data_IF_024236948370
#
_entry.id   IF_024236948370
#
_cell.length_a   1.000
_cell.length_b   1.000
_cell.length_c   1.000
_cell.angle_alpha   90.00
_cell.angle_beta   90.00
_cell.angle_gamma   90.00
#
_symmetry.space_group_name_H-M   'P 1'
#
loop_
_entity.id
_entity.type
_entity.pdbx_description
1 polymer ?
#
# COMPACT_ATOMS: atom_id res chain seq x y z
N UNK A 1 -55.46 1.13 -15.30
CA UNK A 1 -56.40 1.08 -14.64
C UNK A 1 -57.86 -0.29 -15.16
N UNK A 2 -57.86 -1.18 -14.34
CA UNK A 2 -59.23 -1.53 -15.19
C UNK A 2 -59.88 -2.38 -13.57
N UNK A 3 -61.11 -1.62 -13.08
CA UNK A 3 -61.98 -2.08 -11.59
C UNK A 3 -61.78 -3.19 -10.87
N UNK A 4 -61.52 -4.07 -9.91
CA UNK A 4 -61.98 -4.90 -9.49
C UNK A 4 -63.12 -4.45 -8.35
N UNK A 5 -63.94 -4.75 -8.45
CA UNK A 5 -65.27 -5.25 -7.80
C UNK A 5 -65.05 -5.27 -6.31
N UNK A 6 -65.62 -4.22 -5.47
CA UNK A 6 -65.96 -3.92 -3.82
C UNK A 6 -64.83 -2.85 -3.97
N UNK A 7 -65.27 -1.63 -3.68
CA UNK A 7 -64.79 -0.24 -3.37
C UNK A 7 -63.78 0.13 -1.86
N UNK A 8 -63.07 -1.19 -1.71
CA UNK A 8 -61.99 -0.93 -0.87
C UNK A 8 -60.80 -0.67 -1.31
N UNK A 9 -59.81 0.03 -0.75
CA UNK A 9 -58.36 0.64 -1.30
C UNK A 9 -57.41 -0.51 -1.14
N UNK A 10 -57.47 -0.92 -1.95
CA UNK A 10 -56.32 -2.77 -1.63
C UNK A 10 -54.75 -2.01 -1.24
N UNK A 11 -55.00 -2.55 -0.03
CA UNK A 11 -54.21 -2.33 0.83
C UNK A 11 -52.86 -2.62 0.70
N UNK A 12 -51.62 -1.93 1.29
CA UNK A 12 -50.17 -2.03 0.61
C UNK A 12 -50.11 -3.72 1.05
N UNK A 13 -49.29 -4.12 -0.08
CA UNK A 13 -49.00 -5.26 -0.60
C UNK A 13 -48.29 -5.83 0.68
N UNK A 14 -48.49 -7.58 1.31
CA UNK A 14 -47.85 -8.42 2.34
C UNK A 14 -46.53 -7.74 2.66
N UNK A 15 -45.78 -7.74 1.92
CA UNK A 15 -44.31 -7.42 1.91
C UNK A 15 -44.21 -6.07 2.46
N UNK A 16 -44.80 -5.02 2.50
CA UNK A 16 -44.87 -3.77 2.91
C UNK A 16 -45.38 -3.82 4.28
N UNK A 17 -46.71 -4.34 4.45
CA UNK A 17 -47.01 -4.58 5.81
C UNK A 17 -45.79 -5.12 6.88
N UNK A 18 -45.34 -6.29 6.53
CA UNK A 18 -44.48 -6.75 7.12
C UNK A 18 -43.04 -6.10 7.52
N UNK A 19 -42.82 -4.99 6.48
CA UNK A 19 -41.75 -4.03 6.64
C UNK A 19 -42.21 -3.10 7.54
N UNK A 20 -43.16 -2.60 7.78
CA UNK A 20 -44.06 -1.42 8.45
C UNK A 20 -43.94 -1.99 10.09
N UNK A 21 -44.30 -3.21 10.27
CA UNK A 21 -43.79 -3.93 11.76
C UNK A 21 -42.62 -3.96 12.34
N UNK A 22 -41.81 -4.24 11.40
CA UNK A 22 -40.12 -3.99 12.34
C UNK A 22 -40.01 -2.61 12.57
N UNK A 23 -40.37 -1.97 12.19
CA UNK A 23 -39.99 -0.22 12.38
C UNK A 23 -41.14 0.11 14.21
N UNK A 24 -42.05 -0.62 14.55
CA UNK A 24 -42.59 -0.94 15.60
C UNK A 24 -41.86 -1.85 16.47
N UNK A 25 -40.93 -2.31 16.10
CA UNK A 25 -40.05 -3.40 16.83
C UNK A 25 -39.57 -2.61 18.34
N UNK A 26 -38.93 -2.94 19.44
CA UNK A 26 -38.58 -2.47 20.37
C UNK A 26 -36.99 -2.82 20.47
N UNK A 27 -36.59 -3.79 19.63
CA UNK A 27 -35.00 -4.38 19.37
C UNK A 27 -34.68 -3.58 18.38
N UNK A 28 -33.51 -2.65 18.08
CA UNK A 28 -32.87 -2.05 17.38
C UNK A 28 -32.21 -2.64 16.19
N UNK A 29 -32.19 -4.18 16.45
CA UNK A 29 -31.60 -5.23 15.54
C UNK A 29 -33.03 -5.44 14.26
N UNK A 30 -33.91 -5.48 14.89
CA UNK A 30 -34.97 -5.46 14.14
C UNK A 30 -35.76 -3.81 12.92
N UNK A 31 -35.41 -2.97 13.63
CA UNK A 31 -35.61 -1.46 13.20
C UNK A 31 -34.33 -1.34 11.97
N UNK A 32 -33.37 -1.58 12.36
CA UNK A 32 -32.02 -1.82 11.09
C UNK A 32 -32.27 -2.85 9.81
N UNK A 33 -32.82 -3.89 10.14
CA UNK A 33 -33.16 -5.12 9.31
C UNK A 33 -34.57 -4.18 8.69
N UNK A 34 -35.82 -3.48 9.40
CA UNK A 34 -36.42 -2.75 8.20
C UNK A 34 -35.76 -2.05 7.79
N UNK A 35 -35.05 -0.81 8.27
CA UNK A 35 -34.22 0.15 7.27
C UNK A 35 -33.72 -0.36 6.02
N UNK A 36 -32.83 -1.49 6.08
CA UNK A 36 -32.55 -2.52 5.15
C UNK A 36 -33.23 -2.69 3.67
N UNK A 37 -34.00 -3.65 4.63
CA UNK A 37 -35.38 -4.06 3.75
C UNK A 37 -36.23 -2.65 2.79
N UNK A 38 -36.11 -1.99 3.88
CA UNK A 38 -37.08 -0.42 3.30
C UNK A 38 -36.33 0.22 2.13
N UNK A 39 -34.84 0.46 2.16
CA UNK A 39 -34.24 0.76 1.21
C UNK A 39 -34.32 -0.28 -0.34
N UNK A 40 -34.33 -1.51 0.16
CA UNK A 40 -34.57 -2.66 -1.19
C UNK A 40 -36.11 -2.29 -1.94
N UNK A 41 -36.93 -2.04 -1.28
CA UNK A 41 -38.67 -1.98 -1.34
C UNK A 41 -38.96 -0.94 -1.67
N UNK A 42 -38.50 -0.05 -1.56
CA UNK A 42 -38.87 1.51 -1.67
C UNK A 42 -38.83 2.45 -3.07
N UNK A 43 -38.11 2.28 -3.90
CA UNK A 43 -38.41 2.50 -4.86
C UNK A 43 -39.76 1.95 -5.76
N UNK A 44 -40.18 0.62 -5.12
CA UNK A 44 -41.49 0.21 -5.62
C UNK A 44 -42.48 0.30 -4.82
N UNK A 45 -42.40 1.20 -3.60
CA UNK A 45 -43.32 1.90 -2.83
C UNK A 45 -43.67 2.75 -3.06
N UNK A 46 -43.08 3.66 -4.19
CA UNK A 46 -43.46 5.28 -5.06
C UNK A 46 -44.83 4.58 -5.44
N UNK A 47 -45.03 3.17 -6.05
CA UNK A 47 -46.01 3.22 -6.86
C UNK A 47 -47.37 3.20 -6.41
N UNK A 48 -47.66 3.19 -4.88
CA UNK A 48 -48.56 2.63 -4.10
C UNK A 48 -49.02 3.93 -2.71
N UNK A 49 -47.93 4.71 -2.94
CA UNK A 49 -48.16 6.13 -2.07
C UNK A 49 -48.21 6.96 -2.96
N UNK A 50 -49.41 8.43 -2.36
CA UNK A 50 -50.12 8.94 -3.17
C UNK A 50 -49.17 10.36 -2.39
N UNK A 51 -49.30 11.26 -3.62
CA UNK A 51 -48.99 12.98 -3.26
C UNK A 51 -47.83 13.21 -2.84
N UNK A 52 -48.02 14.05 -1.32
CA UNK A 52 -46.55 14.59 -0.63
C UNK A 52 -45.50 13.51 -0.37
N UNK A 53 -46.37 12.71 0.14
CA UNK A 53 -45.44 11.66 0.84
C UNK A 53 -44.82 10.54 -0.07
N UNK A 54 -45.20 10.73 -1.29
CA UNK A 54 -44.14 10.10 -2.45
C UNK A 54 -42.95 10.91 -2.87
N UNK A 55 -43.19 12.11 -2.18
CA UNK A 55 -42.31 12.80 -2.71
C UNK A 55 -41.46 12.82 -1.99
N UNK A 56 -41.68 12.77 -0.23
CA UNK A 56 -41.40 12.76 0.90
C UNK A 56 -40.24 11.72 0.93
N UNK A 57 -40.89 10.51 0.28
CA UNK A 57 -40.40 9.32 -0.08
C UNK A 57 -38.95 8.91 -0.73
N UNK A 58 -39.62 9.75 -2.05
CA UNK A 58 -38.56 9.90 -3.23
C UNK A 58 -36.85 11.00 -2.55
N UNK A 59 -37.16 12.31 -1.89
CA UNK A 59 -36.48 13.35 -1.39
C UNK A 59 -35.65 12.19 -0.38
N UNK A 60 -36.26 11.42 0.36
CA UNK A 60 -35.56 10.14 1.52
C UNK A 60 -34.76 9.47 0.72
N UNK A 61 -35.12 8.92 -0.18
CA UNK A 61 -34.52 7.65 -0.87
C UNK A 61 -32.78 8.19 -1.88
N UNK A 62 -33.19 9.13 -2.20
CA UNK A 62 -32.02 10.10 -3.22
C UNK A 62 -31.57 10.31 -2.21
N UNK A 63 -31.28 11.58 -1.34
CA UNK A 63 -30.73 11.79 -0.02
C UNK A 63 -30.00 10.64 0.62
N UNK A 64 -30.68 9.54 0.90
CA UNK A 64 -30.16 8.56 1.58
C UNK A 64 -28.81 7.78 0.46
N UNK A 65 -29.19 7.97 -1.02
CA UNK A 65 -28.77 7.07 -1.93
C UNK A 65 -27.10 7.98 -1.71
N UNK A 66 -26.82 9.43 -1.88
CA UNK A 66 -26.12 10.55 -1.97
C UNK A 66 -25.23 9.78 -0.38
N UNK A 67 -25.02 9.95 1.00
CA UNK A 67 -24.80 9.77 2.02
C UNK A 67 -24.49 7.86 1.92
N UNK A 68 -25.21 6.93 1.01
CA UNK A 68 -24.39 5.82 1.28
C UNK A 68 -23.22 5.65 0.13
N UNK A 69 -23.44 6.59 -0.79
CA UNK A 69 -21.51 6.47 -2.06
C UNK A 69 -20.48 7.24 -0.77
N UNK A 70 -21.29 8.54 -0.27
CA UNK A 70 -20.48 8.75 0.96
C UNK A 70 -19.42 9.32 -0.55
N UNK A 71 -18.09 9.94 0.14
CA UNK A 71 -17.37 11.11 -0.62
C UNK A 71 -17.77 12.67 -0.77
N UNK A 72 -17.17 13.88 -0.45
CA UNK A 72 -17.67 15.23 -0.32
C UNK A 72 -18.25 15.70 -1.36
N UNK A 73 -17.98 15.22 -3.15
CA UNK A 73 -18.87 15.68 -3.88
C UNK A 73 -20.25 15.43 -4.01
N UNK A 74 -20.79 14.15 -2.99
CA UNK A 74 -22.09 13.64 -2.97
C UNK A 74 -22.69 14.00 -1.73
N UNK A 75 -21.91 14.36 -1.05
CA UNK A 75 -22.58 15.47 0.63
C UNK A 75 -22.98 16.26 0.09
N UNK A 76 -22.30 17.32 -0.48
CA UNK A 76 -22.07 18.68 -1.19
C UNK A 76 -23.60 18.43 -1.97
N UNK A 77 -23.60 17.57 -2.62
CA UNK A 77 -24.63 17.65 -3.78
C UNK A 77 -26.20 17.09 -2.86
N UNK A 78 -26.17 16.38 -1.93
CA UNK A 78 -26.91 15.82 -1.21
C UNK A 78 -27.19 17.01 -0.20
N UNK A 79 -26.32 18.15 0.19
CA UNK A 79 -27.46 19.09 0.89
C UNK A 79 -28.18 20.43 -0.24
N UNK A 80 -27.35 20.33 -1.04
CA UNK A 80 -27.89 21.02 -2.40
C UNK A 80 -29.33 20.82 -2.93
N UNK A 81 -29.25 19.20 -3.05
CA UNK A 81 -30.75 18.36 -3.24
C UNK A 81 -31.70 18.88 -2.40
N UNK A 82 -31.36 18.40 -0.81
CA UNK A 82 -32.48 18.59 0.24
C UNK A 82 -32.41 19.86 0.32
N UNK A 83 -31.86 21.27 0.25
CA UNK A 83 -32.29 22.59 -0.03
C UNK A 83 -32.90 23.17 -1.05
N UNK A 84 -33.13 22.57 -1.98
CA UNK A 84 -33.88 22.68 -3.67
C UNK A 84 -35.39 21.78 -3.16
N UNK A 85 -35.21 20.79 -2.48
CA UNK A 85 -36.34 19.66 -2.40
C UNK A 85 -37.38 20.25 -1.31
N UNK A 86 -36.67 20.49 -0.58
CA UNK A 86 -37.33 20.90 0.80
C UNK A 86 -37.13 22.24 1.36
N UNK A 87 -36.51 23.03 1.12
CA UNK A 87 -36.39 24.60 2.00
C UNK A 87 -36.78 25.46 0.86
N UNK A 88 -35.92 25.90 -0.16
CA UNK A 88 -36.22 26.75 -1.25
C UNK A 88 -35.40 26.46 -2.73
N UNK A 89 -36.23 26.86 -3.50
CA UNK A 89 -35.15 26.57 -4.65
C UNK A 89 -34.22 27.28 -5.53
N UNK A 90 -33.30 26.59 -5.70
CA UNK A 90 -32.01 26.95 -6.19
C UNK A 90 -31.83 27.48 -6.77
N UNK A 91 -31.25 28.49 -7.46
CA UNK A 91 -30.30 28.93 -8.40
C UNK A 91 -30.00 28.26 -9.63
N UNK A 92 -30.16 28.60 -10.82
CA UNK A 92 -29.76 27.49 -12.41
C UNK A 92 -28.38 27.41 -12.06
N UNK A 93 -27.48 28.15 -11.63
CA UNK A 93 -26.48 28.08 -11.56
C UNK A 93 -25.75 26.78 -10.85
N UNK A 94 -26.23 26.38 -9.86
CA UNK A 94 -26.10 25.49 -9.02
C UNK A 94 -26.99 24.20 -9.34
N UNK A 95 -27.82 23.92 -10.43
CA UNK A 95 -28.87 23.00 -10.60
C UNK A 95 -28.86 22.72 -12.10
N UNK A 96 -27.79 23.34 -12.78
CA UNK A 96 -27.05 22.65 -14.28
C UNK A 96 -25.77 23.15 -14.08
N UNK A 97 -25.05 21.89 -14.87
CA UNK A 97 -23.42 22.10 -15.35
C UNK A 97 -23.75 23.03 -16.29
N UNK A 98 -23.48 24.78 -15.94
CA UNK A 98 -22.96 26.24 -16.92
C UNK A 98 -22.22 25.64 -18.19
N UNK A 99 -23.23 25.64 -18.89
CA UNK A 99 -22.19 25.28 -20.78
C UNK A 99 -21.02 26.11 -20.57
N UNK A 100 -19.54 25.26 -20.60
CA UNK A 100 -18.42 26.67 -20.18
C UNK A 100 -18.19 27.06 -21.42
N UNK A 101 -17.93 28.50 -20.99
CA UNK A 101 -17.51 29.01 -21.42
C UNK A 101 -16.39 28.71 -22.94
N UNK A 102 -16.34 28.65 -24.26
CA UNK A 102 -15.21 28.74 -25.07
C UNK A 102 -14.97 30.24 -25.27
N UNK A 103 -13.32 29.97 -24.15
CA UNK A 103 -12.45 31.18 -24.53
C UNK A 103 -10.95 30.85 -24.51
N UNK A 104 -9.95 31.31 -24.95
CA UNK A 104 -9.20 30.64 -25.14
C UNK A 104 -8.24 31.48 -24.34
N UNK A 105 -7.17 31.53 -23.26
CA UNK A 105 -6.76 32.66 -22.58
C UNK A 105 -5.15 33.09 -23.37
N UNK A 106 -5.34 34.25 -23.58
CA UNK A 106 -3.91 34.92 -23.98
C UNK A 106 -3.51 35.96 -22.80
N UNK A 107 -2.31 35.88 -22.44
CA UNK A 107 -2.19 37.52 -21.64
C UNK A 107 -1.13 37.10 -20.57
N UNK A 108 0.40 37.16 -20.14
CA UNK A 108 1.36 37.05 -19.50
C UNK A 108 0.65 38.16 -18.32
N UNK A 109 1.70 37.63 -17.09
CA UNK A 109 1.39 38.58 -15.56
C UNK A 109 2.25 37.84 -14.67
N UNK A 110 3.12 38.60 -13.68
CA UNK A 110 4.20 37.81 -13.20
C UNK A 110 3.74 38.63 -11.61
N UNK A 111 4.33 37.79 -10.69
CA UNK A 111 4.86 37.67 -9.25
C UNK A 111 4.11 39.07 -8.06
N UNK A 112 4.15 37.91 -6.94
CA UNK A 112 4.87 37.82 -6.00
C UNK A 112 3.79 37.32 -4.75
N UNK A 113 4.34 36.80 -3.72
CA UNK A 113 4.07 37.33 -1.98
C UNK A 113 2.92 37.33 -1.35
N UNK A 114 2.93 36.39 -0.31
CA UNK A 114 2.19 36.60 0.85
C UNK A 114 1.61 35.30 1.57
N UNK A 115 2.08 34.74 2.58
CA UNK A 115 1.46 34.22 3.27
C UNK A 115 0.09 33.93 3.95
N UNK A 116 -0.49 32.73 4.08
CA UNK A 116 -1.64 32.73 4.82
C UNK A 116 -3.27 32.58 4.03
N UNK A 117 -3.16 32.20 3.02
CA UNK A 117 -4.91 31.58 2.77
C UNK A 117 -4.92 30.56 2.31
N UNK A 118 -5.77 30.22 3.53
CA UNK A 118 -6.80 28.94 3.59
C UNK A 118 -7.96 29.26 2.24
N UNK A 119 -8.83 28.46 1.44
CA UNK A 119 -9.24 28.02 0.85
C UNK A 119 -8.44 28.12 -0.79
N UNK A 120 -8.30 27.14 -1.09
CA UNK A 120 -8.37 26.63 -2.76
C UNK A 120 -9.79 26.74 -3.17
N UNK A 121 -10.32 27.22 -4.11
CA UNK A 121 -11.45 27.71 -4.67
C UNK A 121 -12.77 26.98 -4.33
N UNK A 122 -13.67 27.41 -3.69
CA UNK A 122 -14.92 26.83 -4.25
C UNK A 122 -15.10 26.84 -5.67
N UNK A 123 -14.63 25.64 -6.13
CA UNK A 123 -15.12 25.11 -7.86
C UNK A 123 -17.02 25.25 -7.58
N UNK A 124 -17.96 26.13 -8.36
CA UNK A 124 -18.92 26.18 -8.06
C UNK A 124 -19.79 24.95 -7.93
N UNK A 125 -20.59 24.86 -6.56
CA UNK A 125 -21.00 23.54 -6.15
C UNK A 125 -22.41 22.94 -6.94
N UNK A 126 -21.85 22.69 -8.08
CA UNK A 126 -23.43 22.38 -8.79
C UNK A 126 -23.60 21.04 -8.63
N UNK A 127 -25.20 21.02 -8.35
CA UNK A 127 -25.73 19.72 -7.97
C UNK A 127 -25.79 18.30 -9.20
N UNK A 128 -24.79 17.44 -8.66
CA UNK A 128 -24.78 16.20 -9.67
C UNK A 128 -25.07 15.01 -9.08
N UNK A 129 -26.01 14.15 -9.93
CA UNK A 129 -26.51 12.97 -9.57
C UNK A 129 -25.49 11.95 -8.83
N UNK A 130 -25.75 11.07 -7.68
CA UNK A 130 -25.32 10.45 -6.80
C UNK A 130 -24.18 9.76 -7.75
N UNK A 131 -22.82 9.55 -7.63
CA UNK A 131 -21.17 9.26 -7.62
C UNK A 131 -21.46 8.12 -7.05
N UNK A 132 -21.16 6.93 -7.99
CA UNK A 132 -21.47 5.81 -7.29
C UNK A 132 -19.84 5.06 -6.78
N UNK A 133 -18.99 4.71 -5.99
CA UNK A 133 -17.83 3.92 -6.08
C UNK A 133 -17.95 3.10 -5.84
N UNK A 134 -16.62 2.28 -6.49
CA UNK A 134 -17.05 0.66 -6.78
C UNK A 134 -16.42 -0.11 -5.48
N UNK A 135 -16.52 -1.07 -5.05
CA UNK A 135 -16.22 -1.89 -3.69
C UNK A 135 -15.03 -2.11 -4.15
N UNK A 136 -14.61 -1.91 -5.41
CA UNK A 136 -13.04 -2.56 -5.63
C UNK A 136 -12.24 -1.73 -7.13
N UNK A 137 -11.31 -0.80 -7.48
CA UNK A 137 -10.89 -0.46 -8.16
C UNK A 137 -9.49 0.23 -7.87
N UNK A 138 -8.95 1.39 -9.06
CA UNK A 138 -7.70 1.50 -8.93
C UNK A 138 -7.89 3.08 -9.01
N UNK A 139 -6.66 4.01 -8.72
CA UNK A 139 -6.77 5.13 -9.23
C UNK A 139 -5.46 6.26 -9.10
N UNK A 140 -5.56 7.31 -9.84
CA UNK A 140 -4.50 7.86 -9.89
C UNK A 140 -4.11 9.53 -10.04
N UNK A 141 -3.42 10.23 -9.35
CA UNK A 141 -3.79 11.82 -8.91
C UNK A 141 -3.68 12.27 -10.32
N UNK A 142 -3.18 11.80 -11.63
CA UNK A 142 -2.91 12.59 -12.93
C UNK A 142 -3.94 12.03 -13.59
N UNK A 143 -5.26 11.15 -13.48
CA UNK A 143 -6.10 10.69 -13.87
C UNK A 143 -7.14 11.76 -13.89
N UNK A 144 -7.42 12.58 -14.53
CA UNK A 144 -7.94 14.01 -14.57
C UNK A 144 -9.69 13.75 -15.40
N UNK A 145 -9.84 12.44 -16.51
CA UNK A 145 -10.45 12.63 -17.16
C UNK A 145 -12.10 12.15 -17.07
N UNK A 146 -13.02 12.10 -16.08
CA UNK A 146 -14.27 12.07 -16.02
C UNK A 146 -14.57 10.32 -15.73
N UNK A 147 -13.76 9.82 -14.96
CA UNK A 147 -13.94 9.09 -14.39
C UNK A 147 -12.78 8.92 -12.84
N UNK A 148 -13.53 8.85 -11.75
CA UNK A 148 -12.84 8.75 -10.67
C UNK A 148 -11.82 7.60 -10.46
N UNK A 149 -12.20 6.76 -11.08
CA UNK A 149 -11.60 5.19 -10.62
C UNK A 149 -11.36 4.47 -11.85
N UNK A 150 -10.15 3.58 -12.08
CA UNK A 150 -10.51 2.15 -12.82
C UNK A 150 -11.21 0.93 -12.23
N UNK A 151 -11.74 0.51 -12.85
CA UNK A 151 -12.62 -0.49 -13.10
C UNK A 151 -12.00 -2.06 -12.75
N UNK A 152 -10.59 -2.05 -12.85
CA UNK A 152 -9.76 -3.09 -12.75
C UNK A 152 -8.16 -2.79 -12.92
N UNK A 153 -7.33 -3.65 -12.13
CA UNK A 153 -5.83 -3.50 -12.34
C UNK A 153 -5.08 -3.56 -13.75
N UNK A 154 -6.00 -4.17 -14.80
CA UNK A 154 -5.79 -4.60 -15.75
C UNK A 154 -6.09 -2.72 -17.16
N UNK A 155 -7.09 -2.49 -16.30
CA UNK A 155 -7.52 -1.12 -16.87
C UNK A 155 -6.33 -0.34 -16.73
N UNK A 156 -5.75 -0.42 -15.45
CA UNK A 156 -5.39 1.26 -14.87
C UNK A 156 -3.50 0.95 -15.77
N UNK A 157 -3.05 -0.69 -15.72
CA UNK A 157 -1.65 -0.88 -16.58
C UNK A 157 -1.89 -0.40 -17.77
N UNK A 158 -3.05 -0.32 -18.47
CA UNK A 158 -3.01 -0.16 -19.66
C UNK A 158 -3.09 1.31 -20.10
N UNK A 159 -3.92 2.10 -19.38
CA UNK A 159 -3.71 3.49 -19.28
C UNK A 159 -2.65 3.91 -18.45
N UNK A 160 -1.28 3.80 -17.08
CA UNK A 160 -0.28 3.79 -16.60
C UNK A 160 0.85 3.38 -17.70
N UNK A 161 0.85 2.74 -18.57
CA UNK A 161 1.53 2.32 -19.70
C UNK A 161 1.62 3.62 -20.54
N UNK A 162 0.37 3.83 -21.07
CA UNK A 162 0.39 5.70 -21.92
C UNK A 162 0.52 6.84 -21.16
N UNK A 163 0.62 6.76 -20.30
CA UNK A 163 0.71 8.53 -19.56
C UNK A 163 1.57 8.27 -18.24
N UNK A 164 1.60 7.10 -17.76
CA UNK A 164 2.51 7.01 -16.26
C UNK A 164 4.51 7.40 -15.87
N UNK A 165 4.83 8.21 -15.58
CA UNK A 165 5.91 9.02 -15.87
C UNK A 165 6.92 7.68 -15.73
N UNK A 166 6.89 6.82 -15.14
CA UNK A 166 7.96 5.56 -15.52
C UNK A 166 7.36 4.93 -16.45
N UNK A 167 6.79 5.20 -17.19
CA UNK A 167 6.79 4.02 -18.39
C UNK A 167 7.87 3.91 -19.44
N UNK A 168 8.13 2.29 -20.00
CA UNK A 168 9.07 1.77 -20.23
C UNK A 168 10.35 1.93 -20.03
N UNK A 169 10.52 2.43 -18.53
CA UNK A 169 11.66 2.41 -17.89
C UNK A 169 11.95 1.02 -16.80
N UNK A 170 11.12 -0.14 -17.06
CA UNK A 170 11.29 -1.37 -16.43
C UNK A 170 11.21 -1.23 -15.10
N UNK A 171 11.16 -0.36 -14.41
CA UNK A 171 10.19 -0.13 -12.79
C UNK A 171 9.79 -0.82 -12.16
N UNK A 172 9.86 -1.72 -10.89
CA UNK A 172 9.07 -2.84 -10.32
C UNK A 172 7.86 -2.19 -10.42
N UNK A 173 6.66 -3.14 -10.71
CA UNK A 173 5.26 -3.07 -10.30
C UNK A 173 5.21 -3.52 -9.05
N UNK A 174 3.95 -2.52 -8.15
CA UNK A 174 3.94 -2.76 -7.24
C UNK A 174 2.44 -2.60 -6.45
N UNK A 175 1.60 -3.79 -6.44
CA UNK A 175 0.30 -3.81 -5.93
C UNK A 175 0.65 -2.98 -4.84
N UNK A 176 -0.54 -1.79 -4.66
CA UNK A 176 -0.75 -0.86 -3.16
C UNK A 176 -2.00 -1.17 -2.76
N UNK A 177 -2.38 -2.33 -1.71
CA UNK A 177 -3.78 -2.37 -1.36
C UNK A 177 -3.79 -1.17 -0.51
N UNK A 178 -5.13 -0.41 -0.70
CA UNK A 178 -5.83 0.72 -0.21
C UNK A 178 -6.88 0.50 0.44
N UNK A 179 -7.46 1.02 1.55
CA UNK A 179 -8.77 0.99 2.31
C UNK A 179 -9.55 1.83 1.42
N UNK A 180 -11.08 1.14 0.93
CA UNK A 180 -11.43 2.17 0.10
C UNK A 180 -12.33 3.55 0.99
N UNK A 181 -12.56 3.63 2.22
CA UNK A 181 -12.52 4.33 2.95
C UNK A 181 -11.95 5.40 2.97
N UNK A 182 -10.61 5.55 2.75
CA UNK A 182 -9.71 6.35 2.49
C UNK A 182 -9.66 7.05 1.50
N UNK A 183 -10.14 6.15 -0.06
CA UNK A 183 -10.13 6.94 -1.20
C UNK A 183 -10.85 7.22 -1.26
N UNK A 184 -12.28 7.09 -0.82
CA UNK A 184 -14.02 7.93 -0.53
C UNK A 184 -13.54 9.23 0.39
N UNK A 185 -12.93 9.24 1.40
CA UNK A 185 -12.79 10.38 2.29
C UNK A 185 -11.29 11.04 1.33
N UNK A 186 -11.09 10.84 0.37
CA UNK A 186 -9.73 11.40 -0.28
C UNK A 186 -8.74 12.07 0.98
N UNK A 187 -7.94 11.27 1.32
CA UNK A 187 -6.77 11.13 2.32
C UNK A 187 -5.61 11.51 1.60
N UNK A 188 -5.34 12.71 1.83
CA UNK A 188 -3.57 12.85 1.24
C UNK A 188 -2.77 12.15 0.73
N UNK A 189 -2.61 10.82 2.48
CA UNK A 189 -1.39 10.19 1.88
C UNK A 189 -1.36 9.62 0.88
N UNK A 190 -2.68 8.94 -0.08
CA UNK A 190 -2.63 8.07 -0.91
C UNK A 190 -1.77 8.82 -1.91
N UNK A 191 -2.47 10.14 -2.74
CA UNK A 191 -1.88 11.30 -3.84
C UNK A 191 -0.03 11.11 -3.19
N UNK A 192 0.48 11.54 -2.22
CA UNK A 192 1.51 11.32 -1.43
C UNK A 192 2.34 9.73 -1.71
N UNK A 193 2.04 8.99 -1.52
CA UNK A 193 2.30 7.67 -0.96
C UNK A 193 3.00 7.14 -2.68
N UNK A 194 2.00 7.43 -3.86
CA UNK A 194 1.92 7.41 -5.29
C UNK A 194 2.84 8.27 -5.69
N UNK A 195 2.93 9.50 -5.68
CA UNK A 195 3.93 10.07 -6.03
C UNK A 195 5.13 9.97 -5.74
N UNK A 196 5.80 9.65 -4.12
CA UNK A 196 6.51 9.05 -3.39
C UNK A 196 7.31 7.49 -4.60
N UNK A 197 6.26 7.11 -4.28
CA UNK A 197 7.30 5.97 -5.05
C UNK A 197 7.54 5.77 -6.17
N UNK A 198 6.88 6.51 -7.31
CA UNK A 198 7.22 6.91 -8.60
C UNK A 198 8.56 7.66 -8.85
N UNK A 199 8.98 8.74 -7.59
CA UNK A 199 9.72 9.50 -7.28
C UNK A 199 10.97 8.09 -7.44
N UNK A 200 11.04 7.62 -6.51
CA UNK A 200 11.83 6.32 -6.20
C UNK A 200 11.62 5.25 -7.14
N UNK A 201 11.38 5.61 -7.93
CA UNK A 201 11.46 4.51 -9.24
C UNK A 201 10.52 3.15 -9.06
N UNK A 202 9.80 3.34 -8.06
CA UNK A 202 8.79 2.03 -8.35
C UNK A 202 7.44 2.21 -8.87
N UNK A 203 6.04 1.30 -9.65
CA UNK A 203 5.13 1.81 -10.39
C UNK A 203 4.18 1.32 -9.62
N UNK A 204 3.52 1.90 -8.62
CA UNK A 204 2.65 1.89 -8.00
C UNK A 204 1.56 1.34 -8.75
N UNK A 205 0.93 0.24 -8.27
CA UNK A 205 -0.55 -0.33 -9.08
C UNK A 205 -1.52 -0.57 -7.99
N UNK A 206 -1.80 0.88 -7.79
CA UNK A 206 -2.65 1.46 -6.27
C UNK A 206 -4.34 0.57 -6.60
N UNK A 207 -4.43 -0.09 -5.68
CA UNK A 207 -5.66 -0.94 -5.71
C UNK A 207 -6.34 -1.16 -4.32
N UNK A 208 -7.77 0.01 -4.46
CA UNK A 208 -8.45 -0.16 -3.07
C UNK A 208 -9.79 -1.06 -3.17
N UNK A 209 -9.77 -1.70 -1.77
CA UNK A 209 -10.87 -2.74 -1.11
C UNK A 209 -11.64 -1.78 -0.37
N UNK A 210 -13.13 -3.17 0.22
CA UNK A 210 -13.68 -2.20 0.88
C UNK A 210 -12.89 -2.72 2.37
N UNK A 211 -12.07 -3.81 2.51
CA UNK A 211 -11.59 -4.60 3.86
C UNK A 211 -10.98 -5.70 4.19
N UNK A 212 -11.89 -6.83 3.67
CA UNK A 212 -11.57 -8.26 4.02
C UNK A 212 -11.17 -9.10 2.47
N UNK A 213 -10.89 -8.36 1.42
CA UNK A 213 -11.06 -9.13 0.18
C UNK A 213 -9.30 -8.79 -0.71
N UNK A 214 -8.65 -8.15 0.73
CA UNK A 214 -7.03 -8.31 -0.29
C UNK A 214 -6.26 -9.36 -0.75
N UNK A 215 -6.82 -10.89 0.00
CA UNK A 215 -6.26 -11.87 -0.30
C UNK A 215 -7.18 -12.06 -1.61
N UNK A 216 -7.88 -11.60 -2.04
CA UNK A 216 -9.00 -12.19 -3.30
C UNK A 216 -8.30 -11.63 -4.17
N UNK A 217 -8.08 -10.33 -4.27
CA UNK A 217 -7.12 -9.44 -5.31
C UNK A 217 -5.82 -10.72 -5.51
N UNK A 218 -5.17 -10.32 -4.72
CA UNK A 218 -3.83 -10.92 -4.36
C UNK A 218 -4.07 -12.32 -5.51
N UNK A 219 -4.77 -12.98 -5.30
CA UNK A 219 -4.82 -14.76 -5.54
C UNK A 219 -5.55 -14.29 -6.88
N UNK A 220 -6.75 -13.68 -7.75
CA UNK A 220 -7.57 -13.74 -8.70
C UNK A 220 -7.20 -12.30 -9.83
N UNK A 221 -6.48 -11.19 -9.03
CA UNK A 221 -6.36 -10.09 -10.48
C UNK A 221 -4.97 -9.64 -10.42
N UNK A 222 -4.23 -10.28 -9.48
CA UNK A 222 -2.69 -10.16 -9.52
C UNK A 222 -2.24 -11.58 -10.00
N UNK A 223 -0.38 -11.43 -10.25
CA UNK A 223 0.14 -12.68 -10.92
C UNK A 223 1.58 -12.41 -10.85
N UNK A 224 2.64 -13.50 -10.73
CA UNK A 224 4.26 -12.96 -10.40
C UNK A 224 4.40 -13.63 -11.89
N UNK A 225 5.74 -13.21 -12.45
CA UNK A 225 6.22 -13.47 -13.51
C UNK A 225 6.15 -14.79 -13.82
N UNK A 226 6.91 -15.72 -12.26
CA UNK A 226 7.00 -16.94 -12.13
C UNK A 226 5.89 -18.10 -12.25
N UNK A 227 4.63 -17.38 -12.11
CA UNK A 227 3.57 -18.02 -12.22
C UNK A 227 3.58 -18.06 -13.69
N UNK A 228 3.55 -16.73 -14.26
CA UNK A 228 2.87 -16.35 -15.77
C UNK A 228 4.41 -17.55 -16.87
N UNK A 229 5.48 -17.62 -16.44
CA UNK A 229 6.29 -18.73 -16.93
C UNK A 229 6.25 -20.01 -16.82
N UNK A 230 5.06 -20.24 -15.94
CA UNK A 230 4.45 -21.44 -15.06
C UNK A 230 3.98 -21.96 -16.34
N UNK A 231 2.27 -21.01 -16.20
CA UNK A 231 0.98 -21.59 -17.08
C UNK A 231 1.82 -21.02 -18.61
N UNK A 232 2.45 -20.83 -18.90
CA UNK A 232 3.17 -20.66 -20.68
C UNK A 232 3.94 -22.78 -20.58
N UNK A 233 4.12 -22.66 -19.69
CA UNK A 233 4.93 -23.99 -19.96
C UNK A 233 3.85 -25.19 -19.17
N UNK A 234 2.70 -24.95 -19.11
CA UNK A 234 1.26 -26.10 -19.12
C UNK A 234 1.59 -26.34 -17.79
N UNK A 235 2.53 -25.76 -16.48
CA UNK A 235 2.34 -26.24 -15.60
C UNK A 235 1.35 -25.13 -14.25
N UNK A 236 0.12 -25.94 -14.18
CA UNK A 236 -1.20 -25.32 -13.38
C UNK A 236 -0.68 -25.46 -11.49
N UNK A 237 0.13 -26.61 -11.29
CA UNK A 237 0.33 -26.73 -10.22
C UNK A 237 0.32 -25.48 -9.31
N UNK A 238 -0.21 -24.90 -8.11
CA UNK A 238 0.37 -23.70 -7.31
C UNK A 238 -0.15 -22.50 -7.60
N UNK A 239 -1.11 -22.70 -8.52
CA UNK A 239 -1.79 -21.38 -9.09
C UNK A 239 -2.95 -21.77 -8.93
N UNK A 240 -3.72 -20.22 -8.58
CA UNK A 240 -4.74 -19.73 -8.35
C UNK A 240 -5.63 -20.37 -9.38
N UNK A 241 -6.74 -21.73 -8.91
CA UNK A 241 -7.25 -21.96 -10.56
C UNK A 241 -9.10 -20.62 -10.46
N UNK A 242 -8.87 -19.47 -10.09
CA UNK A 242 -9.73 -18.35 -9.95
C UNK A 242 -8.84 -17.09 -10.44
N UNK A 243 -7.22 -17.31 -10.58
CA UNK A 243 -6.88 -16.36 -11.66
C UNK A 243 -7.16 -16.07 -12.92
N UNK A 244 -7.51 -14.57 -12.94
CA UNK A 244 -7.83 -14.06 -14.32
C UNK A 244 -7.11 -14.22 -15.13
N UNK A 245 -8.04 -13.81 -16.34
CA UNK A 245 -7.11 -14.08 -17.62
C UNK A 245 -6.12 -12.36 -17.80
N UNK A 246 -6.98 -11.70 -17.09
CA UNK A 246 -6.64 -10.27 -16.78
C UNK A 246 -5.66 -9.80 -15.76
N UNK A 247 -5.42 -10.81 -15.23
CA UNK A 247 -4.32 -10.59 -13.93
C UNK A 247 -3.16 -9.64 -14.28
N UNK A 248 -2.73 -9.33 -13.44
CA UNK A 248 -1.64 -8.01 -13.74
C UNK A 248 -0.16 -8.44 -13.25
N UNK A 249 0.73 -9.05 -14.07
CA UNK A 249 2.15 -9.07 -13.27
C UNK A 249 2.38 -8.15 -12.29
N UNK A 250 3.07 -8.66 -10.72
CA UNK A 250 3.48 -7.70 -10.01
C UNK A 250 4.54 -7.93 -9.67
N UNK A 251 5.58 -7.35 -9.24
CA UNK A 251 6.76 -7.83 -8.51
C UNK A 251 6.88 -7.63 -6.80
N UNK A 252 5.70 -7.07 -6.24
CA UNK A 252 5.89 -7.22 -5.09
C UNK A 252 4.51 -6.52 -4.62
N UNK A 253 3.56 -6.76 -3.07
CA UNK A 253 2.29 -6.09 -3.02
C UNK A 253 2.84 -5.40 -1.34
N UNK A 254 2.54 -4.33 -1.20
CA UNK A 254 2.61 -3.14 -0.07
C UNK A 254 0.77 -3.68 0.20
N UNK A 255 0.69 -3.80 1.84
CA UNK A 255 -0.61 -3.57 2.20
C UNK A 255 -0.33 -2.52 2.99
N UNK A 256 -1.17 -1.13 2.96
CA UNK A 256 -1.27 -0.75 3.91
C UNK A 256 -2.75 -0.58 4.66
N UNK A 257 -3.04 -1.40 4.27
CA UNK A 257 -4.64 -1.97 5.57
C UNK A 257 -4.27 -2.56 6.31
N UNK A 258 -4.36 -1.32 7.59
CA UNK A 258 -3.80 -1.48 8.47
C UNK A 258 -3.75 -0.37 9.69
N UNK A 259 -4.54 0.70 10.60
CA UNK A 259 -4.08 1.71 11.02
C UNK A 259 -3.85 0.98 12.25
N UNK A 260 -2.65 1.24 13.34
CA UNK A 260 -2.06 0.46 14.24
C UNK A 260 -2.81 1.43 15.45
N UNK A 261 -3.78 0.73 16.12
CA UNK A 261 -4.50 0.99 17.43
C UNK A 261 -3.90 -0.10 17.75
N UNK A 262 -3.22 -1.09 17.46
CA UNK A 262 -2.92 -2.29 18.31
C UNK A 262 -1.71 -2.72 17.78
N UNK A 263 -1.14 -3.56 18.67
CA UNK A 263 0.38 -4.62 18.00
C UNK A 263 -0.29 -6.05 17.28
N UNK A 264 -1.73 -6.08 17.41
CA UNK A 264 -2.32 -7.23 16.58
C UNK A 264 -2.16 -7.01 15.01
N UNK A 265 -2.05 -5.89 14.65
CA UNK A 265 -1.81 -5.70 13.31
C UNK A 265 -0.77 -5.48 12.74
N UNK A 266 0.71 -5.60 13.29
CA UNK A 266 1.74 -6.43 12.77
C UNK A 266 1.92 -8.06 13.02
N UNK A 267 1.18 -8.31 13.96
CA UNK A 267 1.14 -10.01 14.02
C UNK A 267 0.69 -10.62 12.55
N UNK A 268 -0.64 -10.12 12.51
CA UNK A 268 -1.47 -10.82 11.17
C UNK A 268 -0.60 -10.34 10.27
N UNK A 269 -0.29 -9.67 9.46
CA UNK A 269 1.06 -9.49 8.26
C UNK A 269 1.76 -10.56 8.68
N UNK A 270 2.20 -10.59 9.44
CA UNK A 270 3.42 -11.87 9.85
C UNK A 270 3.23 -13.51 9.60
N UNK A 271 1.99 -13.53 10.29
CA UNK A 271 1.24 -14.79 9.96
C UNK A 271 0.59 -15.30 8.31
N UNK A 272 0.88 -14.11 7.69
CA UNK A 272 0.68 -14.47 6.30
C UNK A 272 1.99 -14.40 5.56
N UNK A 273 3.06 -14.29 6.09
CA UNK A 273 4.07 -14.62 5.61
C UNK A 273 4.91 -12.99 5.04
N UNK A 274 4.23 -12.16 5.13
CA UNK A 274 4.52 -10.52 4.95
C UNK A 274 5.80 -10.15 5.67
N UNK A 275 7.10 -9.61 4.58
CA UNK A 275 7.72 -8.95 5.43
C UNK A 275 8.41 -7.34 5.80
N UNK A 276 8.95 -6.94 6.50
CA UNK A 276 9.04 -5.72 6.86
C UNK A 276 7.79 -4.96 7.00
N UNK A 277 7.42 -5.12 8.53
CA UNK A 277 6.54 -4.80 8.72
C UNK A 277 6.93 -3.34 9.18
N UNK A 278 6.98 -2.24 8.61
CA UNK A 278 7.42 -0.45 8.97
C UNK A 278 6.37 0.42 8.83
N UNK A 279 6.00 1.08 9.81
CA UNK A 279 5.21 1.89 9.75
C UNK A 279 5.38 3.48 8.54
N UNK A 280 4.95 3.36 7.97
CA UNK A 280 5.53 4.93 6.99
C UNK A 280 5.04 6.04 7.12
N UNK A 281 3.95 5.88 8.00
CA UNK A 281 3.09 6.91 8.50
C UNK A 281 2.61 6.93 10.24
N UNK A 282 1.65 8.23 10.31
CA UNK A 282 1.26 8.35 11.47
C UNK A 282 -0.08 9.32 11.69
N UNK A 283 -1.26 9.01 12.68
CA UNK A 283 -2.28 9.83 12.38
C UNK A 283 -2.00 11.13 13.38
N UNK A 284 -2.30 12.26 12.66
CA UNK A 284 -2.64 13.81 13.15
C UNK A 284 -3.97 14.17 13.67
N UNK A 285 -4.54 14.19 14.30
CA UNK A 285 -5.82 14.04 14.22
C UNK A 285 -6.66 13.23 13.67
N UNK A 286 -7.32 13.62 12.46
CA UNK A 286 -8.17 12.80 11.62
C UNK A 286 -7.32 12.21 10.56
N UNK A 287 -6.36 12.64 9.93
CA UNK A 287 -5.92 12.95 9.00
C UNK A 287 -4.33 12.26 8.92
N UNK A 288 -4.01 10.98 7.77
CA UNK A 288 -3.23 10.21 8.02
C UNK A 288 -2.11 11.31 7.61
N UNK A 289 -0.50 11.42 7.87
CA UNK A 289 0.33 11.61 7.58
C UNK A 289 1.95 10.45 7.01
N UNK A 290 2.44 11.01 6.29
CA UNK A 290 3.82 9.94 5.70
C UNK A 290 5.06 10.66 6.74
N UNK A 291 6.14 9.84 6.69
CA UNK A 291 7.44 9.93 6.65
C UNK A 291 8.00 9.46 5.66
N UNK A 292 8.14 10.78 4.47
CA UNK A 292 8.95 10.64 3.19
C UNK A 292 10.06 9.71 3.38
N UNK A 293 11.37 9.70 4.76
CA UNK A 293 12.16 9.08 4.32
C UNK A 293 12.22 7.53 4.14
N UNK A 294 10.46 7.18 5.31
CA UNK A 294 10.05 5.65 5.48
C UNK A 294 9.52 5.01 4.00
N UNK A 295 9.07 5.92 3.43
CA UNK A 295 8.34 5.60 1.79
C UNK A 295 9.70 5.17 1.08
N UNK A 296 10.62 6.35 1.19
CA UNK A 296 11.71 5.87 0.93
C UNK A 296 12.41 4.60 0.59
N UNK A 297 12.76 4.71 2.11
CA UNK A 297 13.20 3.05 2.65
C UNK A 297 12.50 1.88 2.15
N UNK A 298 11.29 1.58 1.93
CA UNK A 298 10.38 0.75 1.69
C UNK A 298 10.53 0.67 0.23
N UNK A 299 10.63 1.62 -0.65
CA UNK A 299 10.78 1.76 -2.14
C UNK A 299 12.20 1.15 -2.76
N UNK A 300 13.04 1.70 -1.47
CA UNK A 300 14.64 1.21 -2.07
C UNK A 300 14.68 -0.35 -1.62
N UNK A 301 13.67 -1.04 -0.37
CA UNK A 301 14.12 -2.10 -0.30
C UNK A 301 13.29 -3.32 -1.26
N UNK A 302 12.02 -2.86 -1.06
CA UNK A 302 11.77 -3.14 -2.69
C UNK A 302 12.48 -3.65 -3.57
N UNK A 303 12.87 -2.34 -4.45
CA UNK A 303 13.71 -2.63 -5.52
C UNK A 303 14.90 -3.49 -5.44
N UNK A 304 15.41 -3.32 -4.38
CA UNK A 304 16.33 -4.53 -3.57
C UNK A 304 16.08 -6.44 -3.27
N UNK A 305 15.16 -6.11 -3.54
CA UNK A 305 14.06 -7.93 -3.37
C UNK A 305 13.94 -8.06 -5.01
N UNK A 306 13.90 -7.08 -5.62
CA UNK A 306 13.07 -7.16 -7.46
C UNK A 306 14.43 -7.66 -7.46
N UNK A 307 15.30 -6.54 -7.85
CA UNK A 307 17.20 -7.13 -8.14
C UNK A 307 17.48 -7.82 -8.20
N UNK A 308 17.38 -8.45 -6.82
CA UNK A 308 17.93 -10.18 -6.53
C UNK A 308 17.39 -11.29 -7.24
N UNK A 309 15.44 -11.23 -7.31
CA UNK A 309 15.05 -12.00 -7.85
C UNK A 309 15.42 -12.18 -9.99
N UNK A 310 15.45 -10.98 -10.31
CA UNK A 310 15.96 -10.22 -11.29
C UNK A 310 17.50 -10.82 -11.62
N UNK A 311 18.50 -10.98 -10.89
CA UNK A 311 19.82 -11.30 -11.10
C UNK A 311 19.97 -12.97 -11.34
N UNK A 312 20.69 -13.57 -12.06
CA UNK A 312 21.00 -14.97 -12.48
C UNK A 312 21.81 -15.38 -10.70
N UNK A 313 21.84 -16.47 -11.08
CA UNK A 313 22.63 -17.23 -9.77
C UNK A 313 24.05 -16.40 -9.63
N UNK A 314 24.81 -16.93 -10.18
CA UNK A 314 26.24 -16.57 -10.45
C UNK A 314 26.63 -14.86 -10.47
N UNK A 315 25.85 -13.98 -10.31
CA UNK A 315 25.77 -12.95 -9.87
C UNK A 315 25.38 -12.35 -9.24
N UNK A 316 24.45 -13.65 -8.29
CA UNK A 316 23.88 -12.71 -6.88
C UNK A 316 25.57 -12.81 -5.50
N UNK A 317 25.06 -11.75 -4.79
CA UNK A 317 26.37 -12.11 -3.80
C UNK A 317 25.50 -12.17 -2.37
N UNK A 318 26.01 -13.05 -1.75
CA UNK A 318 25.05 -13.55 -0.35
C UNK A 318 26.46 -12.93 0.61
N UNK A 319 26.04 -12.50 1.83
CA UNK A 319 27.46 -12.08 2.95
C UNK A 319 26.40 -13.49 4.22
N UNK A 320 27.51 -14.22 4.32
CA UNK A 320 27.18 -14.78 5.63
C UNK A 320 27.79 -14.35 6.65
N UNK A 321 27.03 -14.02 8.09
CA UNK A 321 28.01 -13.87 9.40
C UNK A 321 27.55 -14.54 10.30
N UNK A 322 28.78 -15.40 10.56
CA UNK A 322 29.39 -15.51 11.87
C UNK A 322 29.54 -14.75 12.92
N UNK A 323 28.45 -15.10 14.03
CA UNK A 323 28.55 -14.14 15.65
C UNK A 323 30.14 -15.13 16.32
N UNK A 324 30.70 -13.82 16.62
CA UNK A 324 32.20 -14.49 17.50
C UNK A 324 31.98 -13.33 18.75
N UNK A 325 30.70 -14.31 19.96
CA UNK A 325 31.18 -13.63 21.15
C UNK A 325 30.73 -14.53 22.37
N UNK A 326 31.42 -14.27 23.06
CA UNK A 326 31.79 -13.22 23.61
C UNK A 326 33.21 -13.16 22.82
N UNK A 327 34.24 -11.94 22.21
CA UNK A 327 35.44 -11.68 21.68
C UNK A 327 36.82 -12.59 22.29
N UNK A 328 37.35 -13.25 21.87
CA UNK A 328 38.59 -14.02 22.59
C UNK A 328 38.47 -15.34 23.38
N UNK A 329 37.06 -14.93 24.01
CA UNK A 329 36.62 -15.96 24.71
C UNK A 329 35.58 -17.39 24.51
N UNK A 330 35.16 -17.05 23.38
CA UNK A 330 33.31 -17.69 22.61
C UNK A 330 33.68 -18.18 21.67
N UNK A 331 33.65 -19.22 21.51
CA UNK A 331 33.97 -20.22 19.79
C UNK A 331 33.38 -19.59 18.96
N UNK A 332 33.73 -18.90 17.82
CA UNK A 332 33.09 -18.19 16.44
C UNK A 332 31.72 -19.37 15.58
N UNK A 333 31.17 -18.67 15.09
CA UNK A 333 30.07 -19.96 14.91
C UNK A 333 29.49 -20.18 15.56
N UNK A 334 29.39 -20.14 16.80
CA UNK A 334 27.98 -20.66 17.73
C UNK A 334 26.76 -20.50 17.97
N UNK A 335 26.16 -21.04 17.79
CA UNK A 335 24.38 -20.83 17.68
C UNK A 335 23.93 -22.02 18.38
N UNK A 336 22.56 -21.62 19.01
CA UNK A 336 22.03 -22.38 20.38
C UNK A 336 21.05 -23.80 19.51
N UNK A 337 21.84 -24.99 19.95
CA UNK A 337 20.99 -25.71 19.03
C UNK A 337 21.32 -25.94 17.61
N UNK A 338 22.44 -25.61 17.09
CA UNK A 338 22.62 -25.47 15.52
C UNK A 338 23.96 -25.76 15.39
N UNK A 339 24.59 -27.16 14.93
CA UNK A 339 25.53 -26.98 14.34
C UNK A 339 26.15 -25.91 12.64
N UNK A 340 26.53 -24.85 13.08
CA UNK A 340 26.82 -23.61 12.53
C UNK A 340 28.10 -24.30 11.37
N UNK A 341 29.22 -25.09 11.80
CA UNK A 341 30.25 -25.53 10.94
C UNK A 341 29.34 -26.47 9.78
N UNK A 342 28.64 -27.76 10.15
CA UNK A 342 28.16 -28.42 8.86
C UNK A 342 26.83 -27.65 8.10
N UNK A 343 26.20 -26.92 9.02
CA UNK A 343 25.21 -26.28 8.50
C UNK A 343 25.25 -25.45 7.17
N UNK A 344 27.19 -24.40 7.24
CA UNK A 344 27.45 -24.00 6.76
C UNK A 344 28.22 -24.40 5.46
N UNK A 345 28.36 -25.57 5.94
CA UNK A 345 29.42 -26.48 4.53
C UNK A 345 28.05 -26.89 3.90
N UNK A 346 26.78 -27.28 4.69
CA UNK A 346 25.51 -27.91 3.62
C UNK A 346 25.62 -26.81 3.01
N UNK A 347 25.22 -25.15 2.91
CA UNK A 347 24.53 -24.31 2.52
C UNK A 347 25.50 -23.53 1.41
N UNK A 348 27.03 -23.97 1.65
CA UNK A 348 27.77 -23.57 0.67
C UNK A 348 27.47 -24.52 -0.89
N UNK A 349 27.11 -25.96 -0.77
CA UNK A 349 27.62 -26.87 -1.39
C UNK A 349 26.12 -27.09 -2.01
N UNK A 350 25.37 -26.68 -1.31
CA UNK A 350 23.37 -26.46 -2.14
C UNK A 350 23.66 -24.87 -2.54
N UNK A 351 24.40 -23.72 -2.56
CA UNK A 351 24.68 -22.77 -3.47
C UNK A 351 25.30 -23.27 -4.40
N UNK A 352 26.61 -23.64 -4.60
CA UNK A 352 27.74 -24.39 -5.92
C UNK A 352 26.58 -24.98 -6.46
N UNK A 353 25.30 -26.20 -5.89
CA UNK A 353 24.29 -26.78 -7.19
C UNK A 353 23.59 -25.88 -7.47
N UNK A 354 23.13 -24.78 -7.00
CA UNK A 354 21.88 -24.14 -7.69
C UNK A 354 22.47 -22.92 -8.77
N UNK A 355 23.94 -23.11 -8.58
CA UNK A 355 24.83 -22.10 -9.55
C UNK A 355 25.25 -20.72 -9.23
N UNK A 356 25.24 -20.57 -7.87
CA UNK A 356 26.27 -19.25 -7.38
C UNK A 356 27.32 -19.42 -7.26
N UNK A 357 28.70 -18.30 -7.56
CA UNK A 357 29.68 -18.85 -7.62
C UNK A 357 30.74 -18.44 -6.24
N UNK A 358 31.22 -19.16 -5.89
CA UNK A 358 32.18 -19.84 -4.56
C UNK A 358 33.68 -19.32 -4.63
N UNK A 359 33.81 -18.42 -6.25
CA UNK A 359 35.15 -18.41 -6.73
C UNK A 359 36.24 -19.89 -6.76
N UNK A 360 37.21 -19.90 -5.90
CA UNK A 360 37.82 -20.79 -6.15
C UNK A 360 37.67 -21.88 -4.88
N UNK A 361 36.91 -21.68 -4.05
CA UNK A 361 36.67 -22.75 -3.09
C UNK A 361 36.62 -23.70 -3.42
N UNK A 362 37.16 -24.82 -3.08
CA UNK A 362 37.05 -25.99 -2.89
C UNK A 362 36.42 -26.53 -1.84
N UNK A 363 35.30 -27.12 -1.26
CA UNK A 363 34.29 -27.94 -0.78
C UNK A 363 34.66 -29.08 -0.35
N UNK A 364 35.29 -29.99 -1.21
CA UNK A 364 35.71 -30.94 -1.06
C UNK A 364 37.62 -31.21 -0.02
N UNK A 365 38.02 -29.96 -0.70
CA UNK A 365 39.39 -29.54 0.37
C UNK A 365 39.14 -30.36 2.15
N UNK A 366 38.31 -29.22 2.37
CA UNK A 366 38.14 -28.48 3.76
C UNK A 366 36.64 -29.59 4.53
N UNK A 367 36.49 -29.47 5.90
CA UNK A 367 35.49 -29.52 6.25
C UNK A 367 34.79 -28.02 6.85
N UNK A 368 33.13 -28.25 7.24
CA UNK A 368 32.60 -27.14 8.03
C UNK A 368 33.76 -26.60 9.05
N UNK A 369 34.30 -27.36 10.00
CA UNK A 369 34.95 -27.05 11.30
C UNK A 369 36.27 -26.20 10.85
N UNK A 370 37.04 -26.84 9.75
CA UNK A 370 38.23 -26.02 9.04
C UNK A 370 37.68 -24.76 8.95
N UNK A 371 36.45 -24.45 8.24
CA UNK A 371 36.19 -23.20 7.39
C UNK A 371 35.77 -22.50 8.17
N UNK A 372 35.16 -23.04 9.96
CA UNK A 372 34.89 -21.41 10.77
C UNK A 372 36.02 -21.40 11.63
N UNK A 373 37.24 -22.35 11.73
CA UNK A 373 38.68 -22.14 12.10
C UNK A 373 39.30 -20.85 11.12
N UNK A 374 39.43 -21.62 10.08
CA UNK A 374 39.85 -20.40 9.09
C UNK A 374 39.66 -19.18 9.64
N UNK A 375 38.06 -18.44 9.14
CA UNK A 375 37.35 -17.37 9.47
C UNK A 375 37.85 -17.17 10.71
N UNK A 376 37.68 -17.76 11.82
CA UNK A 376 37.88 -16.81 13.35
C UNK A 376 39.46 -16.51 13.90
N UNK A 377 40.67 -17.39 12.97
CA UNK A 377 41.91 -17.02 12.77
C UNK A 377 42.21 -15.74 11.58
N UNK A 378 40.81 -15.08 11.11
CA UNK A 378 40.73 -13.70 10.35
C UNK A 378 40.44 -12.49 11.02
N UNK A 379 39.35 -12.67 12.03
CA UNK A 379 39.14 -12.03 13.25
C UNK A 379 39.49 -11.90 14.33
N UNK A 380 40.85 -12.68 14.64
CA UNK A 380 41.49 -12.34 16.10
C UNK A 380 42.64 -11.26 15.82
N UNK A 381 43.15 -10.58 14.94
CA UNK A 381 44.12 -9.66 14.67
C UNK A 381 44.36 -8.63 13.24
N UNK A 382 43.07 -8.75 12.50
CA UNK A 382 43.15 -7.08 11.39
C UNK A 382 42.65 -5.75 11.19
N UNK A 383 41.43 -6.52 11.05
CA UNK A 383 40.26 -5.81 11.56
C UNK A 383 39.97 -4.50 12.08
N UNK A 384 40.11 -5.40 13.63
CA UNK A 384 39.89 -4.55 14.91
C UNK A 384 40.95 -3.89 14.99
N UNK A 385 42.13 -4.10 14.73
CA UNK A 385 43.53 -3.29 15.20
C UNK A 385 43.85 -2.40 14.18
N UNK A 386 43.35 -2.94 12.80
CA UNK A 386 43.73 -1.56 11.39
C UNK A 386 43.05 -0.84 10.92
N UNK A 387 41.67 -1.06 11.21
CA UNK A 387 40.18 -0.64 10.76
C UNK A 387 40.33 -0.65 9.49
N UNK A 388 39.69 -0.19 8.31
CA UNK A 388 39.16 -0.39 6.98
C UNK A 388 40.93 -1.23 6.20
N UNK A 389 42.09 -0.68 6.61
CA UNK A 389 43.21 -1.33 6.04
C UNK A 389 43.61 -2.79 7.00
N UNK A 390 43.34 -3.06 7.46
CA UNK A 390 43.25 -4.39 7.91
C UNK A 390 42.50 -5.81 6.93
N UNK A 391 41.21 -4.84 7.10
CA UNK A 391 40.47 -6.28 5.70
C UNK A 391 41.25 -6.62 4.52
N UNK A 392 40.92 -7.42 4.11
CA UNK A 392 41.20 -7.83 2.77
C UNK A 392 40.38 -6.49 1.58
N UNK A 393 41.71 -5.98 1.16
CA UNK A 393 40.88 -4.78 0.33
C UNK A 393 41.18 -5.23 -0.76
N UNK A 394 40.12 -5.61 -1.09
CA UNK A 394 40.03 -5.32 -2.78
C UNK A 394 40.78 -4.87 -3.38
N UNK A 395 41.70 -4.65 -4.29
CA UNK A 395 43.06 -3.08 -5.19
C UNK A 395 41.79 -2.20 -5.59
N UNK A 396 40.65 -2.93 -6.05
CA UNK A 396 39.79 -1.79 -6.52
C UNK A 396 38.82 -1.03 -6.04
N UNK A 397 38.76 -1.41 -4.65
CA UNK A 397 37.83 -0.61 -3.46
C UNK A 397 38.85 1.10 -3.07
N UNK A 398 39.22 1.79 -3.17
CA UNK A 398 40.05 2.64 -2.81
C UNK A 398 39.21 3.65 -1.33
N UNK A 399 39.81 4.13 -1.03
CA UNK A 399 39.56 4.53 0.97
C UNK A 399 38.52 5.47 0.98
N UNK A 400 38.37 6.05 -0.64
CA UNK A 400 37.63 7.07 -0.81
C UNK A 400 36.46 6.47 -0.77
N UNK A 401 35.86 5.15 -1.02
CA UNK A 401 34.63 4.31 -1.34
C UNK A 401 34.04 4.07 0.25
N UNK A 402 34.55 4.41 1.44
CA UNK A 402 33.79 4.50 2.86
C UNK A 402 33.37 5.58 3.32
N UNK A 403 33.21 6.75 2.19
CA UNK A 403 33.19 8.13 3.42
C UNK A 403 31.52 8.86 2.69
N UNK A 404 30.63 8.11 2.25
CA UNK A 404 29.03 8.75 2.71
C UNK A 404 28.00 7.93 3.35
N UNK A 405 28.47 6.64 3.26
CA UNK A 405 27.38 5.68 4.21
C UNK A 405 27.25 5.89 5.44
N UNK A 406 27.98 7.01 6.16
CA UNK A 406 27.28 7.17 7.49
C UNK A 406 26.60 8.40 7.41
N UNK A 407 26.03 8.61 6.67
CA UNK A 407 25.51 10.45 6.84
C UNK A 407 24.21 9.59 7.36
N UNK A 408 23.39 9.08 7.71
CA UNK A 408 22.38 8.97 8.38
C UNK A 408 22.44 8.92 9.78
N UNK A 409 23.44 8.42 10.42
CA UNK A 409 23.43 8.14 11.99
C UNK A 409 23.27 9.19 12.97
N UNK A 410 23.29 10.30 12.46
CA UNK A 410 23.95 11.89 12.93
C UNK A 410 22.49 12.22 13.02
N UNK A 411 21.19 11.86 13.10
CA UNK A 411 19.90 12.84 13.24
C UNK A 411 19.50 12.05 14.45
N UNK A 412 19.90 11.40 14.93
CA UNK A 412 19.10 10.55 16.55
C UNK A 412 19.90 11.22 17.45
N UNK A 413 21.15 12.27 17.25
CA UNK A 413 21.91 12.77 18.30
C UNK A 413 22.57 11.96 19.57
N UNK A 414 22.69 10.99 19.56
CA UNK A 414 23.37 9.65 20.10
C UNK A 414 23.84 9.04 18.99
N UNK A 415 24.50 9.40 18.04
CA UNK A 415 25.40 8.24 17.23
C UNK A 415 26.31 7.43 17.95
N UNK A 416 26.78 6.65 17.22
CA UNK A 416 28.55 5.87 18.05
C UNK A 416 29.50 6.89 18.44
N UNK A 417 29.91 7.66 18.18
CA UNK A 417 30.11 9.03 18.73
C UNK A 417 30.59 9.50 19.61
N UNK A 418 29.15 9.12 20.45
CA UNK A 418 28.91 9.33 22.29
C UNK A 418 29.37 8.26 23.10
N UNK A 419 29.48 7.51 22.17
CA UNK A 419 29.89 6.37 23.18
C UNK A 419 30.54 5.59 22.92
N UNK A 420 31.62 5.72 21.57
CA UNK A 420 32.79 5.06 20.95
C UNK A 420 33.68 6.20 20.94
N UNK A 421 33.63 7.96 21.19
CA UNK A 421 34.64 9.16 20.84
C UNK A 421 34.63 8.83 19.28
N UNK A 422 35.58 9.92 18.78
CA UNK A 422 35.50 9.92 17.45
C UNK A 422 36.50 9.24 16.94
N UNK A 423 36.29 8.60 15.79
CA UNK A 423 36.71 7.35 15.39
C UNK A 423 38.77 7.56 15.27
N UNK A 424 39.27 6.12 15.47
CA UNK A 424 38.56 5.08 16.43
C UNK A 424 38.67 4.71 17.60
N UNK A 425 37.30 4.47 17.95
CA UNK A 425 36.73 4.40 19.30
C UNK A 425 37.81 3.35 20.19
N UNK A 426 37.46 3.67 21.71
CA UNK A 426 38.22 2.84 22.51
C UNK A 426 37.46 1.49 23.07
N UNK A 427 37.25 0.97 21.81
CA UNK A 427 36.43 -0.80 22.34
C UNK A 427 37.76 -1.72 22.44
N UNK A 428 38.79 -1.80 22.02
CA UNK A 428 39.88 -2.29 22.02
C UNK A 428 41.35 -1.80 22.55
N UNK A 429 41.06 -0.33 23.58
CA UNK A 429 43.09 -0.08 23.83
C UNK A 429 43.00 -1.42 24.97
N UNK A 430 44.80 -2.32 24.89
CA UNK A 430 44.99 -3.23 25.41
C UNK A 430 44.98 -3.12 27.18
N UNK A 431 44.37 -3.30 27.41
CA UNK A 431 44.42 -3.19 29.33
C UNK A 431 46.02 -3.19 29.81
N UNK A 432 47.30 -4.02 28.90
CA UNK A 432 48.63 -4.00 29.73
C UNK A 432 48.80 -2.58 29.46
N UNK A 433 48.06 -1.30 29.03
CA UNK A 433 48.75 0.10 28.94
C UNK A 433 47.84 0.64 30.12
N UNK A 434 47.29 0.38 31.31
CA UNK A 434 46.59 0.96 32.10
C UNK A 434 47.31 0.18 33.28
N UNK A 435 48.50 0.37 33.72
CA UNK A 435 49.34 0.11 35.03
C UNK A 435 50.06 1.17 34.83
#
# INVERSE_FOLDING_TARGET
MAPGAGGEKKGPPPVVKKLLSLFGSQREEDKMVGYLAFLKVGPALLKWVPGKQAGDLRTWLTTYSYWNQGGLTNVVSMFLYLINAVIAPLPASLTSPAAAPSGSPGGHGAAAGGAGRAVGAAAAAVMSAPIETPSLGCLHPLYAEGQAYFASPAEYMRWYNQHGPLRGTGAPVVGVLLYRKHVITQQQYITQLITLMEQEGVLPLPIFINGVEAHTVVRDLLTSRSEQQALARGVTGGISPTLSRDAVPVDAVVSTIGFPLSVVLYSLPELDGAIDTVPLGGLVGDAIYLVPERVKKMAGRIRAWVSLRRKAAHERRVAILLYGFPPGVGATGTAALLNVPKSLQALLAALKSEGYDLGHLDLAAFDGEQLVAALSGQAEQRAVSRGATGCWIDPRLSQAAYCPLAVGVNALGVGPAADWGLRPGAAEVDSQQLK
#
